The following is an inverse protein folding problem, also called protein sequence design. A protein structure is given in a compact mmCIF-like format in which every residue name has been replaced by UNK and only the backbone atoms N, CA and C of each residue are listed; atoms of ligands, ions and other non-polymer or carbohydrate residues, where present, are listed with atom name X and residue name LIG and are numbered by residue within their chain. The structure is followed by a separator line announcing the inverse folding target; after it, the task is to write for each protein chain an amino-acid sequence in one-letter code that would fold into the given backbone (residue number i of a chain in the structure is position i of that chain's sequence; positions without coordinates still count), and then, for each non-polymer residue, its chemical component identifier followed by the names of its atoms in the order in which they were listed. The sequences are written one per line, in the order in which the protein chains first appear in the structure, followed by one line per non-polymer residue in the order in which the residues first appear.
data_IF_459617992098
#
_entry.id   IF_459617992098
#
_cell.length_a   1.000
_cell.length_b   1.000
_cell.length_c   1.000
_cell.angle_alpha   90.00
_cell.angle_beta   90.00
_cell.angle_gamma   90.00
#
_symmetry.space_group_name_H-M   'P 1'
#
loop_
_entity.id
_entity.type
_entity.pdbx_description
1 polymer ?
#
# COMPACT_ATOMS: atom_id res chain seq x y z
N UNK A 1 -10.84 -8.56 -14.58
CA UNK A 1 -11.87 -10.16 -14.15
C UNK A 1 -13.06 -9.34 -14.10
N UNK A 2 -14.22 -10.61 -14.33
CA UNK A 2 -15.72 -10.06 -14.42
C UNK A 2 -15.85 -10.74 -13.09
N UNK A 3 -16.43 -9.85 -12.48
CA UNK A 3 -16.93 -9.50 -10.96
C UNK A 3 -18.39 -10.35 -10.85
N UNK A 4 -18.25 -11.53 -10.42
CA UNK A 4 -19.77 -11.94 -9.50
C UNK A 4 -20.47 -10.83 -8.70
N UNK A 5 -21.70 -10.12 -9.32
CA UNK A 5 -22.36 -10.15 -8.69
C UNK A 5 -23.24 -10.57 -7.36
N UNK A 6 -23.37 -10.04 -6.31
CA UNK A 6 -23.62 -10.93 -4.84
C UNK A 6 -22.55 -12.12 -4.99
N UNK A 7 -22.91 -12.95 -3.31
CA UNK A 7 -22.51 -14.03 -3.55
C UNK A 7 -20.72 -13.67 -2.80
N UNK A 8 -20.35 -14.87 -2.69
CA UNK A 8 -18.80 -14.47 -2.05
C UNK A 8 -18.03 -13.86 -2.55
N UNK A 9 -18.30 -14.13 -4.10
CA UNK A 9 -16.83 -13.45 -4.96
C UNK A 9 -17.17 -12.14 -4.77
N UNK A 10 -18.26 -11.58 -4.66
CA UNK A 10 -18.32 -10.04 -5.06
C UNK A 10 -17.97 -9.19 -3.34
N UNK A 11 -18.62 -9.86 -2.33
CA UNK A 11 -18.43 -9.42 -1.06
C UNK A 11 -16.62 -9.59 -0.70
N UNK A 12 -15.94 -10.50 -1.23
CA UNK A 12 -14.40 -10.99 -0.95
C UNK A 12 -13.90 -9.94 -1.50
N UNK A 13 -14.26 -9.37 -2.83
CA UNK A 13 -13.50 -8.35 -3.48
C UNK A 13 -13.63 -6.77 -2.87
N UNK A 14 -14.60 -6.37 -1.89
CA UNK A 14 -15.10 -5.16 -1.60
C UNK A 14 -13.54 -4.13 -1.09
N UNK A 15 -12.99 -5.28 -0.14
CA UNK A 15 -12.04 -4.05 0.51
C UNK A 15 -10.36 -4.30 -0.87
N UNK A 16 -10.55 -5.21 -1.83
CA UNK A 16 -9.36 -5.85 -2.52
C UNK A 16 -9.50 -5.67 -3.95
N UNK A 17 -8.61 -5.76 -4.61
CA UNK A 17 -8.53 -5.84 -6.22
C UNK A 17 -7.29 -6.37 -6.94
N UNK A 18 -7.04 -7.02 -7.89
CA UNK A 18 -6.22 -7.57 -8.27
C UNK A 18 -5.56 -6.74 -9.31
N UNK A 19 -4.34 -6.53 -9.38
CA UNK A 19 -3.89 -5.50 -10.62
C UNK A 19 -1.60 -6.60 -11.05
N UNK A 20 -2.14 -6.54 -11.85
CA UNK A 20 -0.45 -6.67 -12.43
C UNK A 20 0.74 -6.13 -11.53
N UNK A 21 1.86 -7.00 -11.18
CA UNK A 21 2.77 -6.66 -10.85
C UNK A 21 3.92 -7.12 -10.58
N UNK A 22 5.34 -6.84 -10.98
CA UNK A 22 6.86 -7.12 -11.07
C UNK A 22 7.07 -8.15 -9.92
N UNK A 23 8.08 -9.06 -10.74
CA UNK A 23 8.12 -10.09 -9.76
C UNK A 23 9.06 -9.60 -9.04
N UNK A 24 8.94 -9.90 -7.73
CA UNK A 24 9.62 -9.91 -6.44
C UNK A 24 8.51 -10.35 -5.31
N UNK A 25 9.38 -10.23 -3.99
CA UNK A 25 8.85 -10.76 -2.82
C UNK A 25 8.37 -8.93 -2.61
N UNK A 26 6.98 -9.52 -2.20
CA UNK A 26 5.99 -8.14 -1.24
C UNK A 26 5.47 -8.55 -0.11
N UNK A 27 6.20 -7.65 0.59
CA UNK A 27 5.58 -8.49 2.19
C UNK A 27 4.37 -7.53 2.41
N UNK A 28 3.28 -7.94 3.64
CA UNK A 28 2.12 -7.12 4.33
C UNK A 28 2.79 -5.89 4.60
N UNK A 29 1.77 -4.78 3.79
CA UNK A 29 1.69 -3.32 4.24
C UNK A 29 2.67 -2.68 3.12
N UNK A 30 3.16 -3.06 2.19
CA UNK A 30 4.35 -2.59 1.58
C UNK A 30 3.59 -1.45 0.20
N UNK A 31 3.67 -0.45 0.04
CA UNK A 31 3.52 0.61 -0.65
C UNK A 31 3.96 0.62 -2.02
N UNK A 32 3.40 0.55 -3.30
CA UNK A 32 3.75 0.28 -4.21
C UNK A 32 3.26 1.34 -5.26
N UNK A 33 3.79 1.60 -6.60
CA UNK A 33 3.48 2.67 -7.59
C UNK A 33 3.67 1.98 -9.10
N UNK A 34 2.93 2.61 -9.74
CA UNK A 34 3.14 2.11 -11.15
C UNK A 34 4.57 1.94 -11.91
N UNK A 35 4.65 1.38 -12.54
CA UNK A 35 5.57 1.49 -13.23
C UNK A 35 5.39 1.89 -14.81
N UNK A 36 6.02 2.62 -15.11
CA UNK A 36 5.49 3.84 -16.54
C UNK A 36 5.32 3.27 -17.81
N UNK A 37 6.52 2.10 -18.01
CA UNK A 37 6.60 1.75 -19.13
C UNK A 37 5.93 0.52 -19.38
N UNK A 38 5.21 -0.49 -18.58
CA UNK A 38 4.37 -1.48 -18.72
C UNK A 38 3.56 -1.79 -17.33
N UNK A 39 2.66 -0.67 -16.76
CA UNK A 39 1.77 -0.53 -16.25
C UNK A 39 1.59 -1.53 -14.74
N UNK A 40 2.83 -1.99 -14.57
CA UNK A 40 2.52 -3.20 -13.43
C UNK A 40 3.11 -2.02 -12.39
N UNK A 41 2.94 -2.91 -10.97
CA UNK A 41 2.84 -2.32 -9.65
C UNK A 41 4.73 -2.94 -9.12
N UNK A 42 4.83 -2.28 -8.68
CA UNK A 42 6.49 -2.09 -7.89
C UNK A 42 6.70 -1.81 -6.50
N UNK A 43 7.37 -1.67 -5.73
CA UNK A 43 7.59 -1.60 -4.37
C UNK A 43 8.19 0.01 -4.95
N UNK A 44 7.78 0.77 -4.18
CA UNK A 44 8.34 1.90 -4.47
C UNK A 44 9.35 2.38 -3.20
N UNK A 45 10.77 2.51 -3.99
CA UNK A 45 12.40 2.65 -3.29
C UNK A 45 12.13 4.62 -3.60
N UNK A 46 12.49 5.11 -2.31
CA UNK A 46 12.61 6.26 -2.41
C UNK A 46 11.26 7.38 -2.51
N UNK A 47 11.22 8.31 -2.68
CA UNK A 47 9.88 9.06 -2.68
C UNK A 47 9.27 9.00 -3.90
N UNK A 48 7.89 8.35 -3.79
CA UNK A 48 7.19 8.58 -5.24
C UNK A 48 5.75 7.95 -4.98
N UNK A 49 4.68 7.98 -5.83
CA UNK A 49 3.61 7.98 -5.81
C UNK A 49 3.03 6.73 -5.41
N UNK A 50 3.04 6.12 -4.38
CA UNK A 50 1.95 5.67 -3.89
C UNK A 50 0.39 5.08 -4.42
N UNK A 51 0.19 3.66 -5.14
CA UNK A 51 -0.75 3.50 -5.71
C UNK A 51 -1.75 2.42 -5.65
N UNK A 52 -0.96 1.91 -4.43
CA UNK A 52 -1.72 0.68 -3.94
C UNK A 52 -1.11 0.09 -2.49
N UNK A 53 -1.38 -0.63 -1.60
CA UNK A 53 -1.09 -1.23 -0.15
C UNK A 53 -1.26 -2.67 -0.81
N UNK A 54 -0.31 -3.60 -0.28
CA UNK A 54 -0.12 -4.80 -0.02
C UNK A 54 -0.97 -5.24 1.33
N UNK A 55 -2.06 -6.09 1.36
CA UNK A 55 -2.79 -6.56 2.60
C UNK A 55 -1.95 -6.97 3.80
N UNK A 56 -1.77 -6.84 5.39
CA UNK A 56 -1.31 -7.37 6.00
C UNK A 56 -1.39 -8.50 6.49
N UNK A 57 -2.35 -9.51 6.23
CA UNK A 57 -2.10 -10.47 5.93
C UNK A 57 -1.46 -11.39 4.89
N UNK A 58 -1.01 -10.62 4.20
CA UNK A 58 -0.08 -11.61 2.75
C UNK A 58 1.75 -11.00 3.06
N UNK A 59 2.59 -12.20 2.48
CA UNK A 59 3.57 -11.83 2.05
C UNK A 59 3.56 -13.33 0.77
N UNK A 60 3.82 -12.34 -0.35
CA UNK A 60 3.55 -13.05 -1.87
C UNK A 60 5.14 -12.95 -2.72
N UNK A 61 5.25 -14.31 -2.78
CA UNK A 61 6.50 -14.33 -3.91
C UNK A 61 5.78 -14.09 -5.15
N UNK A 62 5.88 -13.41 -6.03
CA UNK A 62 5.16 -12.90 -7.30
C UNK A 62 6.23 -13.01 -8.45
N UNK A 63 5.82 -13.87 -9.42
CA UNK A 63 6.42 -14.20 -10.38
C UNK A 63 6.27 -13.32 -12.08
N UNK A 64 5.85 -11.63 -11.60
CA UNK A 64 4.89 -11.16 -12.42
C UNK A 64 3.73 -11.28 -12.78
N UNK A 65 2.79 -12.05 -12.31
CA UNK A 65 1.29 -12.34 -12.34
C UNK A 65 0.78 -11.21 -11.85
N UNK A 66 -0.69 -11.43 -11.41
CA UNK A 66 -1.85 -10.21 -10.59
C UNK A 66 -1.22 -10.64 -8.87
N UNK A 67 -1.56 -9.58 -8.69
CA UNK A 67 -0.97 -9.20 -6.74
C UNK A 67 -2.64 -8.53 -6.31
N UNK A 68 -2.98 -9.19 -5.16
CA UNK A 68 -3.67 -8.44 -4.26
C UNK A 68 -3.58 -7.38 -3.51
N UNK A 69 -4.16 -6.15 -4.03
CA UNK A 69 -4.17 -4.95 -3.41
C UNK A 69 -5.18 -4.69 -2.49
N UNK A 70 -4.69 -3.67 -1.56
CA UNK A 70 -6.63 -3.20 -0.62
C UNK A 70 -6.79 -2.11 -1.80
N UNK A 71 -8.10 -1.78 -1.63
CA UNK A 71 -8.82 -0.10 -2.28
C UNK A 71 -8.47 0.87 -1.38
N UNK A 72 -8.77 1.97 -1.65
CA UNK A 72 -8.97 3.22 -1.42
C UNK A 72 -10.34 3.16 -0.76
N UNK A 73 -10.44 3.83 0.74
CA UNK A 73 -11.57 4.08 1.47
C UNK A 73 -11.86 2.57 2.61
N UNK A 74 -10.59 1.87 2.36
CA UNK A 74 -10.15 0.43 3.24
C UNK A 74 -8.64 1.06 4.17
N UNK A 75 -8.59 -0.28 5.00
CA UNK A 75 -7.46 0.50 5.91
C UNK A 75 -6.23 -1.11 6.02
N UNK A 76 -5.04 -0.64 6.08
CA UNK A 76 -4.11 -1.03 5.76
C UNK A 76 -3.33 -1.27 6.98
N UNK A 77 -2.19 -2.70 7.62
CA UNK A 77 -1.08 -2.16 8.43
C UNK A 77 -0.12 -1.47 7.21
N UNK A 78 1.15 -0.54 8.05
CA UNK A 78 2.11 -0.55 7.41
C UNK A 78 3.07 -0.16 8.70
N UNK A 79 4.69 -0.68 7.97
CA UNK A 79 5.65 -0.70 8.98
C UNK A 79 5.87 1.35 8.53
N UNK A 80 6.58 1.77 9.18
CA UNK A 80 6.80 3.21 9.50
C UNK A 80 8.28 3.19 9.44
N UNK A 81 9.00 4.34 8.28
CA UNK A 81 9.92 4.51 8.28
C UNK A 81 10.71 5.59 9.77
N UNK A 82 9.58 6.21 10.67
CA UNK A 82 9.65 7.06 12.18
C UNK A 82 8.51 7.38 12.60
N UNK A 83 8.32 7.72 14.34
CA UNK A 83 7.47 7.77 14.61
C UNK A 83 6.22 8.76 14.38
N UNK A 84 5.13 8.98 14.21
CA UNK A 84 3.87 10.39 13.84
C UNK A 84 2.73 10.13 14.82
N UNK A 85 1.91 11.18 15.04
CA UNK A 85 0.66 11.22 15.44
C UNK A 85 -0.53 10.45 14.69
N UNK A 86 -1.33 10.08 14.93
CA UNK A 86 -2.55 9.87 14.48
C UNK A 86 -3.15 10.80 13.50
N UNK A 87 -3.94 10.86 12.44
CA UNK A 87 -4.19 11.80 11.55
C UNK A 87 -3.45 12.76 10.78
N UNK A 88 -2.57 11.42 10.56
CA UNK A 88 -0.64 12.33 9.45
C UNK A 88 -1.49 12.03 8.16
N UNK A 89 -1.12 12.84 7.37
CA UNK A 89 -1.38 12.50 5.66
C UNK A 89 0.44 11.21 5.70
N UNK A 90 0.17 10.69 5.11
CA UNK A 90 1.11 9.71 4.68
C UNK A 90 1.73 9.55 2.88
N UNK A 91 2.78 9.00 2.40
CA UNK A 91 3.64 8.65 1.58
C UNK A 91 4.22 7.71 1.90
N UNK A 92 4.57 6.86 0.31
CA UNK A 92 5.81 6.22 0.87
C UNK A 92 6.86 6.67 1.03
N UNK A 93 8.23 5.72 2.15
CA UNK A 93 9.00 6.13 3.01
C UNK A 93 9.92 6.24 1.89
N UNK A 94 11.08 7.76 1.70
CA UNK A 94 12.02 7.84 1.42
C UNK A 94 13.97 6.76 1.49
N UNK A 95 13.43 5.89 2.32
CA UNK A 95 14.55 4.78 2.94
C UNK A 95 14.39 3.24 2.42
N UNK A 96 13.42 2.53 3.42
CA UNK A 96 13.12 1.21 2.63
C UNK A 96 12.12 1.11 1.71
N UNK A 97 12.20 0.20 0.75
CA UNK A 97 11.32 0.27 -0.52
C UNK A 97 9.99 0.03 0.18
N UNK A 98 9.03 0.10 0.34
CA UNK A 98 7.39 -0.26 0.44
C UNK A 98 6.80 0.26 1.87
N UNK A 99 8.12 1.03 2.81
CA UNK A 99 7.52 0.84 3.94
C UNK A 99 6.91 2.61 3.76
N UNK A 100 6.36 2.83 4.92
CA UNK A 100 5.50 4.28 4.93
C UNK A 100 6.26 5.63 5.79
N UNK A 101 5.64 6.59 5.74
CA UNK A 101 6.51 7.48 6.46
C UNK A 101 5.38 8.40 6.14
N UNK A 102 5.51 9.77 7.48
CA UNK A 102 4.67 10.76 7.54
C UNK A 102 4.97 11.97 5.99
N UNK A 103 4.20 12.58 5.47
CA UNK A 103 3.98 13.12 4.34
C UNK A 103 5.44 14.26 4.76
N UNK A 104 6.08 14.84 4.02
CA UNK A 104 6.88 15.83 4.04
C UNK A 104 6.63 17.55 3.12
N UNK A 105 5.42 17.16 2.79
CA UNK A 105 4.37 18.46 1.66
C UNK A 105 5.95 18.85 0.62
N UNK A 106 6.20 17.97 -0.03
CA UNK A 106 7.34 18.18 -0.81
C UNK A 106 6.57 18.17 -2.34
N UNK A 107 5.80 16.71 -2.28
CA UNK A 107 4.85 16.85 -3.50
C UNK A 107 3.62 15.92 -3.21
N UNK A 108 2.29 16.65 -3.64
CA UNK A 108 1.24 16.46 -3.08
C UNK A 108 0.88 14.97 -3.70
N UNK A 109 0.59 14.71 -4.69
CA UNK A 109 0.73 13.78 -5.47
C UNK A 109 1.12 12.60 -4.84
N UNK A 110 2.10 12.23 -3.50
CA UNK A 110 2.54 11.34 -2.87
C UNK A 110 1.91 10.59 -1.99
N UNK A 111 1.09 11.92 -1.89
CA UNK A 111 -0.11 11.01 -0.39
C UNK A 111 -0.66 9.88 -1.10
N UNK A 112 -0.79 9.01 -0.34
CA UNK A 112 -1.48 7.88 -0.37
C UNK A 112 -2.43 7.25 0.65
N UNK A 113 -2.22 7.74 2.32
CA UNK A 113 -3.09 7.69 3.21
C UNK A 113 -3.43 8.15 4.46
N UNK A 114 -3.75 8.14 5.12
CA UNK A 114 -3.91 8.90 6.51
C UNK A 114 -3.73 7.96 7.33
N UNK A 115 -2.96 8.18 8.93
CA UNK A 115 -2.44 7.09 10.03
C UNK A 115 -3.93 7.39 10.89
N UNK A 116 -4.48 6.01 11.59
CA UNK A 116 -5.20 5.49 12.25
C UNK A 116 -4.97 6.06 13.70
N UNK A 117 -4.03 5.38 13.64
CA UNK A 117 -3.66 5.48 15.35
C UNK A 117 -2.42 6.21 15.26
N UNK A 118 -1.56 6.48 16.56
CA UNK A 118 -0.26 6.49 16.90
C UNK A 118 1.20 5.99 16.28
N UNK A 119 1.75 6.27 15.55
CA UNK A 119 2.81 5.41 15.30
C UNK A 119 4.32 5.62 16.33
N UNK A 120 3.92 4.55 17.40
CA UNK A 120 4.57 4.91 18.37
C UNK A 120 6.28 4.34 18.13
N UNK A 121 6.32 3.61 17.70
CA UNK A 121 7.54 2.21 17.18
C UNK A 121 8.06 2.17 15.11
N UNK A 122 8.99 1.98 15.29
CA UNK A 122 9.59 1.57 13.40
C UNK A 122 9.67 -0.22 13.32
N UNK A 123 9.44 -0.76 14.20
CA UNK A 123 9.22 -2.14 14.31
C UNK A 123 8.11 -3.27 13.83
N UNK A 124 7.22 -2.20 14.45
CA UNK A 124 5.77 -2.52 14.31
C UNK A 124 4.92 -2.27 13.56
N UNK A 125 3.79 -2.68 13.20
CA UNK A 125 2.86 -2.44 11.65
C UNK A 125 1.69 -1.53 12.72
N UNK A 126 0.97 -0.36 11.78
CA UNK A 126 0.34 0.45 12.06
C UNK A 126 -0.65 0.66 11.30
N UNK A 127 -1.78 1.13 11.35
CA UNK A 127 -3.20 1.07 10.67
C UNK A 127 -2.83 2.42 9.94
N UNK A 128 -3.23 2.53 8.60
CA UNK A 128 -3.65 3.52 7.63
C UNK A 128 -4.66 2.98 6.58
N UNK A 129 -5.73 4.01 6.58
CA UNK A 129 -6.24 4.48 5.86
C UNK A 129 -6.33 4.81 4.23
N UNK A 130 -6.48 3.75 3.18
CA UNK A 130 -5.93 3.74 2.02
C UNK A 130 -6.68 4.93 1.25
N UNK A 131 -6.18 6.12 0.87
CA UNK A 131 -6.79 7.17 -0.37
C UNK A 131 -6.50 7.03 -1.43
N UNK A 132 -5.70 5.76 -2.13
CA UNK A 132 -5.78 5.68 -3.54
C UNK A 132 -6.16 3.86 -3.53
#
# INVERSE_FOLDING_TARGET
MARTVGGEAGRWKFGYSERPAAADTYNAGDILQNDAGNSRLYKVAGAGIGVAFVPYDQVVANNGDMLVVMKAGTSCFCKFKATCEVGILVEPSDGVAGEAMAYAAASPENVCGVTMENVTDTDQYFEVMVLR
#
